data_IF_590699663586
#
_entry.id   IF_590699663586
#
_cell.length_a   1.000
_cell.length_b   1.000
_cell.length_c   1.000
_cell.angle_alpha   90.00
_cell.angle_beta   90.00
_cell.angle_gamma   90.00
#
_symmetry.space_group_name_H-M   'P 1'
#
loop_
_entity.id
_entity.type
_entity.pdbx_description
1 polymer ?
#
# COMPACT_ATOMS: atom_id res chain seq x y z
N UNK A 1 6.86 -14.21 15.09
CA UNK A 1 6.74 -14.23 13.34
C UNK A 1 7.41 -15.88 13.09
N UNK A 2 6.24 -16.44 12.87
CA UNK A 2 6.24 -17.83 12.35
C UNK A 2 4.77 -18.11 11.73
N UNK A 3 5.42 -18.68 10.57
CA UNK A 3 4.71 -19.89 10.11
C UNK A 3 3.68 -19.98 8.43
N UNK A 4 3.93 -18.49 7.84
CA UNK A 4 3.42 -18.77 6.47
C UNK A 4 4.67 -19.45 5.87
N UNK A 5 5.56 -19.05 6.06
CA UNK A 5 7.07 -19.85 5.64
C UNK A 5 7.10 -21.10 5.06
N UNK A 6 6.36 -22.13 6.12
CA UNK A 6 6.16 -23.31 5.92
C UNK A 6 5.10 -23.82 4.89
N UNK A 7 4.55 -23.51 4.69
CA UNK A 7 3.74 -23.24 3.61
C UNK A 7 4.34 -23.36 1.91
N UNK A 8 4.73 -22.58 1.97
CA UNK A 8 5.56 -21.84 0.97
C UNK A 8 6.93 -22.44 0.46
N UNK A 9 7.17 -23.43 -0.32
CA UNK A 9 8.76 -24.22 0.31
C UNK A 9 9.29 -23.68 -1.02
N UNK A 10 8.52 -22.67 -1.97
CA UNK A 10 9.63 -22.26 -3.11
C UNK A 10 8.31 -20.87 -3.61
N UNK A 11 8.80 -19.67 -3.88
CA UNK A 11 7.56 -18.76 -4.20
C UNK A 11 7.28 -19.18 -5.49
N UNK A 12 6.03 -18.81 -5.93
CA UNK A 12 6.06 -19.27 -7.23
C UNK A 12 6.24 -17.88 -8.10
N UNK A 13 6.52 -18.07 -9.11
CA UNK A 13 7.23 -17.35 -10.33
C UNK A 13 6.10 -16.80 -11.41
N UNK A 14 5.45 -17.93 -11.40
CA UNK A 14 4.38 -18.36 -12.81
C UNK A 14 3.06 -18.36 -12.31
N UNK A 15 2.22 -18.04 -13.05
CA UNK A 15 0.62 -18.08 -12.97
C UNK A 15 0.77 -19.36 -12.42
N UNK A 16 0.99 -20.55 -13.52
CA UNK A 16 1.08 -22.14 -13.22
C UNK A 16 1.72 -22.83 -11.77
N UNK A 17 2.65 -22.28 -11.32
CA UNK A 17 3.25 -22.34 -10.24
C UNK A 17 2.61 -22.08 -8.98
N UNK A 18 1.77 -20.65 -9.43
CA UNK A 18 0.83 -20.10 -8.26
C UNK A 18 -0.10 -21.76 -8.29
N UNK A 19 -0.91 -21.59 -9.51
CA UNK A 19 -2.00 -22.79 -9.39
C UNK A 19 -1.83 -23.72 -8.49
N UNK A 20 -0.57 -24.70 -8.86
CA UNK A 20 0.03 -25.78 -8.18
C UNK A 20 -0.05 -25.69 -6.59
N UNK A 21 0.46 -24.62 -6.72
CA UNK A 21 0.58 -24.17 -4.57
C UNK A 21 -0.95 -23.86 -4.37
N UNK A 22 -2.09 -23.19 -4.68
CA UNK A 22 -3.08 -22.93 -4.54
C UNK A 22 -4.33 -23.95 -5.63
N UNK A 23 -3.78 -24.87 -5.96
CA UNK A 23 -4.92 -25.38 -6.44
C UNK A 23 -6.55 -25.64 -6.37
N UNK A 24 -7.41 -25.49 -5.18
CA UNK A 24 -8.60 -24.97 -4.96
C UNK A 24 -8.46 -23.96 -3.94
N UNK A 25 -9.73 -23.70 -3.51
CA UNK A 25 -10.34 -22.89 -2.28
C UNK A 25 -10.32 -23.01 -0.74
N UNK A 26 -9.90 -24.70 -0.84
CA UNK A 26 -10.13 -25.36 0.72
C UNK A 26 -8.70 -25.01 1.26
N UNK A 27 -7.24 -25.16 0.37
CA UNK A 27 -5.65 -24.72 0.21
C UNK A 27 -5.73 -22.86 0.39
N UNK A 28 -6.61 -22.73 -0.14
CA UNK A 28 -6.47 -20.92 -0.06
C UNK A 28 -6.95 -20.37 1.22
N UNK A 29 -7.63 -21.17 1.47
CA UNK A 29 -8.76 -20.69 3.28
C UNK A 29 -7.31 -21.61 4.27
N UNK A 30 -7.04 -22.49 4.53
CA UNK A 30 -5.99 -23.18 4.90
C UNK A 30 -4.81 -22.32 4.84
N UNK A 31 -4.63 -21.52 4.37
CA UNK A 31 -3.55 -20.62 4.10
C UNK A 31 -4.04 -19.54 5.02
N UNK A 32 -4.73 -18.80 4.26
CA UNK A 32 -5.31 -17.42 4.82
C UNK A 32 -5.69 -17.29 6.17
N UNK A 33 -5.63 -18.93 6.49
CA UNK A 33 -6.34 -18.99 7.90
C UNK A 33 -5.14 -18.80 9.05
N UNK A 34 -4.10 -19.46 8.49
CA UNK A 34 -2.86 -19.73 9.30
C UNK A 34 -2.03 -18.47 9.60
N UNK A 35 -2.35 -17.82 8.52
CA UNK A 35 -1.72 -16.26 7.88
C UNK A 35 -2.48 -15.30 8.67
N UNK A 36 -3.46 -15.45 8.87
CA UNK A 36 -4.80 -14.58 9.76
C UNK A 36 -4.60 -14.75 11.00
N UNK A 37 -4.76 -15.63 11.89
CA UNK A 37 -4.62 -16.93 13.09
C UNK A 37 -3.07 -17.65 13.36
N UNK A 38 -1.88 -16.77 13.51
CA UNK A 38 -0.84 -17.93 13.76
C UNK A 38 -1.10 -18.41 15.32
N UNK A 39 -1.82 -18.27 15.63
CA UNK A 39 -2.10 -18.85 16.96
C UNK A 39 -3.40 -18.94 17.65
N UNK A 40 -4.35 -19.99 16.54
CA UNK A 40 -5.14 -20.11 16.37
C UNK A 40 -6.32 -18.80 16.44
N UNK A 41 -7.85 -19.32 16.10
CA UNK A 41 -9.07 -18.51 15.77
C UNK A 41 -9.28 -17.48 17.17
N UNK A 42 -9.40 -16.22 16.29
CA UNK A 42 -9.54 -15.35 17.20
C UNK A 42 -11.34 -14.49 16.79
N UNK A 43 -12.09 -14.57 18.13
CA UNK A 43 -13.41 -14.39 17.50
C UNK A 43 -13.32 -12.40 17.56
N UNK A 44 -13.88 -11.87 16.38
CA UNK A 44 -14.08 -10.76 16.06
C UNK A 44 -15.24 -9.83 16.91
N UNK A 45 -15.91 -10.28 17.48
CA UNK A 45 -16.88 -10.22 18.77
C UNK A 45 -16.53 -9.68 20.40
N UNK A 46 -15.93 -11.20 20.42
CA UNK A 46 -15.86 -11.23 22.30
C UNK A 46 -13.70 -11.48 22.02
N UNK A 47 -13.03 -11.10 21.32
CA UNK A 47 -11.86 -11.81 20.97
C UNK A 47 -10.93 -12.75 21.44
N UNK A 48 -12.47 -13.82 22.08
CA UNK A 48 -11.97 -15.10 22.46
C UNK A 48 -10.84 -15.89 21.75
N UNK A 49 -10.10 -16.18 21.99
CA UNK A 49 -9.10 -17.00 21.22
C UNK A 49 -9.30 -18.73 21.02
N UNK A 50 -9.37 -19.51 20.10
CA UNK A 50 -9.45 -21.14 20.22
C UNK A 50 -8.20 -21.56 19.30
N UNK A 51 -7.40 -22.30 19.83
CA UNK A 51 -5.84 -22.32 19.25
C UNK A 51 -6.30 -23.44 18.27
N UNK A 52 -7.18 -24.63 18.96
CA UNK A 52 -7.57 -25.74 17.94
C UNK A 52 -8.46 -25.65 17.23
N UNK A 53 -8.73 -24.25 16.25
CA UNK A 53 -9.89 -24.26 15.43
C UNK A 53 -9.71 -24.67 14.20
N UNK A 54 -10.57 -25.50 13.35
CA UNK A 54 -10.08 -26.06 12.20
C UNK A 54 -10.11 -24.68 11.45
N UNK A 55 -9.69 -25.05 10.25
CA UNK A 55 -9.90 -23.08 9.32
C UNK A 55 -11.52 -23.68 8.47
N UNK A 56 -12.09 -22.79 8.26
CA UNK A 56 -13.76 -22.73 7.71
C UNK A 56 -13.82 -21.36 7.13
N UNK A 57 -14.95 -21.16 6.41
CA UNK A 57 -15.16 -20.15 6.03
C UNK A 57 -15.75 -18.58 6.74
N UNK A 58 -16.60 -19.77 7.69
CA UNK A 58 -17.14 -19.21 8.43
C UNK A 58 -17.38 -19.70 10.33
N UNK A 59 -16.76 -19.21 11.03
CA UNK A 59 -16.13 -20.20 12.34
C UNK A 59 -17.41 -19.08 13.16
N UNK A 60 -18.13 -20.14 13.77
CA UNK A 60 -18.92 -19.66 14.99
C UNK A 60 -18.00 -19.60 16.50
N UNK A 61 -17.83 -18.67 16.93
CA UNK A 61 -17.31 -18.99 18.29
C UNK A 61 -17.63 -19.53 19.38
N UNK A 62 -17.14 -20.51 20.25
CA UNK A 62 -17.60 -21.61 20.85
C UNK A 62 -17.95 -20.77 22.58
N UNK A 63 -17.03 -19.51 22.55
CA UNK A 63 -17.37 -18.48 23.49
C UNK A 63 -19.11 -17.66 23.70
N UNK A 64 -19.37 -17.17 22.17
CA UNK A 64 -20.30 -15.93 22.64
C UNK A 64 -21.08 -16.33 21.36
N UNK A 65 -20.76 -17.40 20.61
CA UNK A 65 -22.36 -17.98 19.56
C UNK A 65 -21.70 -16.77 18.50
N UNK A 66 -20.88 -16.31 18.58
CA UNK A 66 -20.92 -14.90 17.29
C UNK A 66 -20.22 -15.52 15.52
N UNK A 67 -20.47 -15.83 14.80
CA UNK A 67 -20.25 -16.05 13.85
C UNK A 67 -19.28 -15.20 13.06
N UNK A 68 -17.94 -15.64 12.78
CA UNK A 68 -16.71 -14.53 11.92
C UNK A 68 -16.26 -15.40 11.18
N UNK A 69 -16.74 -14.91 9.66
CA UNK A 69 -15.78 -14.93 8.30
C UNK A 69 -14.65 -14.70 8.48
N UNK A 70 -13.82 -15.57 7.61
CA UNK A 70 -12.42 -15.09 7.56
C UNK A 70 -11.95 -14.34 6.72
N UNK A 71 -13.09 -13.51 6.37
CA UNK A 71 -12.91 -11.95 5.38
C UNK A 71 -13.29 -11.11 6.52
N UNK A 72 -13.80 -11.19 7.37
CA UNK A 72 -14.18 -10.25 8.26
C UNK A 72 -13.30 -9.13 8.44
N UNK A 73 -13.73 -7.84 8.95
CA UNK A 73 -12.20 -6.62 9.21
C UNK A 73 -11.43 -6.95 8.14
N UNK A 74 -11.24 -7.65 7.25
CA UNK A 74 -10.35 -7.40 6.15
C UNK A 74 -10.65 -6.40 5.03
N UNK A 75 -10.19 -6.15 4.04
CA UNK A 75 -10.29 -5.48 2.83
C UNK A 75 -11.30 -6.42 1.88
N UNK A 76 -10.73 -7.75 2.19
CA UNK A 76 -11.85 -8.45 1.55
C UNK A 76 -13.62 -9.12 2.18
N UNK A 77 -13.95 -8.05 2.70
CA UNK A 77 -14.79 -8.17 3.70
C UNK A 77 -16.44 -8.10 2.86
N UNK A 78 -17.16 -9.13 2.59
CA UNK A 78 -18.75 -9.31 1.81
C UNK A 78 -18.01 -9.65 0.54
N UNK A 79 -16.86 -10.22 0.05
CA UNK A 79 -16.50 -10.20 -0.97
C UNK A 79 -17.43 -11.88 -1.56
N UNK A 80 -17.85 -11.73 -2.93
CA UNK A 80 -18.35 -12.57 -3.43
C UNK A 80 -17.43 -13.65 -4.40
N UNK A 81 -16.14 -13.20 -4.16
CA UNK A 81 -15.03 -13.75 -4.78
C UNK A 81 -14.44 -14.61 -3.81
N UNK A 82 -13.96 -15.79 -4.47
CA UNK A 82 -12.78 -16.76 -4.17
C UNK A 82 -11.52 -16.51 -2.98
N UNK A 83 -11.16 -16.54 -2.37
CA UNK A 83 -9.89 -16.82 -1.45
C UNK A 83 -9.03 -17.34 -2.69
N UNK A 84 -9.16 -17.74 -3.13
CA UNK A 84 -7.66 -18.07 -4.70
C UNK A 84 -8.10 -16.72 -5.91
N UNK A 85 -8.96 -16.21 -5.70
CA UNK A 85 -8.73 -15.14 -6.76
C UNK A 85 -8.19 -14.44 -6.33
N UNK A 86 -7.93 -13.70 -4.84
CA UNK A 86 -7.71 -12.56 -4.16
C UNK A 86 -6.19 -12.88 -3.61
N UNK A 87 -5.92 -13.97 -3.34
CA UNK A 87 -4.26 -14.90 -3.00
C UNK A 87 -3.51 -14.57 -4.70
N UNK A 88 -4.62 -14.93 -5.83
CA UNK A 88 -3.79 -15.12 -7.37
C UNK A 88 -3.68 -13.28 -7.36
N UNK A 89 -4.39 -11.94 -7.02
CA UNK A 89 -4.33 -10.84 -6.99
C UNK A 89 -3.52 -10.57 -6.58
N UNK A 90 -3.18 -11.04 -5.38
CA UNK A 90 -2.07 -10.70 -4.48
C UNK A 90 -0.79 -10.23 -4.51
N UNK A 91 -0.84 -12.00 -5.46
CA UNK A 91 0.86 -12.28 -5.87
C UNK A 91 0.75 -11.81 -7.12
N UNK A 92 -0.11 -11.64 -7.63
CA UNK A 92 0.30 -10.64 -9.43
C UNK A 92 0.72 -9.40 -9.39
N UNK A 93 0.47 -8.58 -8.12
CA UNK A 93 0.87 -7.30 -7.97
C UNK A 93 2.22 -7.39 -7.15
N UNK A 94 2.46 -8.34 -6.21
CA UNK A 94 4.11 -8.64 -5.61
C UNK A 94 4.74 -8.96 -6.75
N UNK A 95 4.69 -9.49 -7.82
CA UNK A 95 5.53 -10.00 -8.98
C UNK A 95 5.59 -8.98 -10.32
N UNK A 96 4.99 -8.46 -9.80
CA UNK A 96 5.24 -7.44 -11.04
C UNK A 96 5.95 -6.07 -10.77
N UNK A 97 6.99 -5.64 -11.43
CA UNK A 97 7.76 -4.95 -11.40
C UNK A 97 7.19 -3.45 -11.71
N UNK A 98 6.49 -3.74 -12.72
CA UNK A 98 4.96 -2.22 -13.35
C UNK A 98 4.31 -1.94 -12.51
N UNK A 99 3.68 -1.08 -12.33
CA UNK A 99 1.96 -1.31 -12.16
C UNK A 99 1.11 -1.34 -13.02
N UNK A 100 -0.05 -2.00 -12.22
CA UNK A 100 -1.05 -2.51 -13.45
C UNK A 100 -2.73 -1.09 -13.49
N UNK A 101 -3.34 -1.76 -14.45
CA UNK A 101 -4.52 -0.79 -15.03
C UNK A 101 -5.69 -2.03 -14.45
N UNK A 102 -6.56 -1.11 -14.21
CA UNK A 102 -7.83 -1.98 -13.87
C UNK A 102 -7.95 -2.68 -15.14
N UNK A 103 -7.66 -2.30 -16.27
CA UNK A 103 -7.99 -3.26 -17.73
C UNK A 103 -6.88 -4.40 -17.37
N UNK A 104 -6.14 -4.19 -16.90
CA UNK A 104 -5.09 -5.66 -16.84
C UNK A 104 -5.35 -6.37 -15.66
N UNK A 105 -6.14 -5.80 -14.68
CA UNK A 105 -6.84 -6.72 -13.86
C UNK A 105 -8.00 -7.84 -14.48
N UNK A 106 -8.57 -6.71 -15.06
CA UNK A 106 -10.04 -7.42 -15.49
C UNK A 106 -9.41 -8.37 -16.21
N UNK A 107 -8.64 -8.26 -17.63
CA UNK A 107 -8.30 -9.22 -18.24
C UNK A 107 -7.65 -10.75 -17.73
N UNK A 108 -6.80 -10.12 -16.61
CA UNK A 108 -5.95 -11.14 -15.64
C UNK A 108 -6.76 -12.07 -15.40
N UNK A 109 -8.04 -11.64 -14.42
CA UNK A 109 -8.86 -12.38 -13.17
C UNK A 109 -10.37 -12.94 -14.16
N UNK A 110 -10.64 -12.13 -15.88
CA UNK A 110 -11.54 -12.27 -16.31
C UNK A 110 -12.74 -11.79 -15.62
N UNK A 111 -12.30 -10.80 -14.90
CA UNK A 111 -13.59 -10.04 -14.53
C UNK A 111 -14.52 -9.58 -15.42
N UNK A 112 -16.01 -9.97 -15.59
CA UNK A 112 -17.00 -9.38 -16.18
C UNK A 112 -17.22 -8.13 -15.85
N UNK A 113 -16.96 -6.83 -15.23
CA UNK A 113 -17.24 -5.75 -15.06
C UNK A 113 -15.75 -5.04 -14.89
N UNK A 114 -15.72 -4.06 -15.34
CA UNK A 114 -14.04 -2.91 -15.37
C UNK A 114 -14.19 -2.51 -13.87
N UNK A 115 -15.65 -1.85 -13.48
CA UNK A 115 -16.02 -1.16 -12.00
C UNK A 115 -15.21 -2.85 -10.95
N UNK A 116 -15.14 -3.67 -10.79
CA UNK A 116 -14.88 -4.74 -10.21
C UNK A 116 -13.52 -4.44 -10.07
N UNK A 117 -12.78 -4.84 -10.44
CA UNK A 117 -11.50 -4.59 -11.37
C UNK A 117 -10.63 -3.29 -10.53
N UNK A 118 -11.67 -2.06 -10.92
CA UNK A 118 -11.14 -0.84 -10.69
C UNK A 118 -11.48 -0.46 -8.48
N UNK A 119 -12.58 -1.11 -8.23
CA UNK A 119 -12.43 -1.20 -7.01
C UNK A 119 -11.42 -2.09 -6.21
N UNK A 120 -11.53 -3.26 -6.92
CA UNK A 120 -10.37 -3.75 -6.37
C UNK A 120 -8.77 -3.46 -6.34
N UNK A 121 -8.18 -3.31 -7.44
CA UNK A 121 -7.39 -2.03 -7.38
C UNK A 121 -7.09 -0.67 -6.12
N UNK A 122 -8.43 -0.11 -5.99
CA UNK A 122 -8.04 0.90 -4.96
C UNK A 122 -7.84 0.41 -3.22
N UNK A 123 -8.69 -1.03 -3.09
CA UNK A 123 -8.74 -1.52 -2.35
C UNK A 123 -6.94 -2.35 -1.91
N UNK A 124 -6.78 -2.49 -2.80
CA UNK A 124 -4.95 -3.21 -3.03
C UNK A 124 -3.84 -1.38 -2.22
N UNK A 125 -4.49 -0.72 -2.97
CA UNK A 125 -3.65 0.32 -2.70
C UNK A 125 -4.01 0.92 -1.57
N UNK A 126 -4.99 0.62 -0.69
CA UNK A 126 -5.26 1.33 0.65
C UNK A 126 -4.02 0.23 1.68
N UNK A 127 -4.74 -1.38 1.24
CA UNK A 127 -3.97 -1.94 1.87
C UNK A 127 -2.16 -1.65 1.65
N UNK A 128 -1.61 -1.36 0.52
CA UNK A 128 -0.03 -1.16 0.26
C UNK A 128 0.34 0.25 0.90
N UNK A 129 -0.28 1.20 1.15
CA UNK A 129 -0.37 2.04 2.18
C UNK A 129 -0.27 2.01 3.57
N UNK A 130 -1.03 1.27 4.02
CA UNK A 130 -1.16 0.40 5.50
C UNK A 130 -0.18 -0.60 5.91
N UNK A 131 0.39 -1.30 4.80
CA UNK A 131 1.66 -2.33 4.74
C UNK A 131 2.60 -0.96 5.08
N UNK A 132 3.61 -0.33 4.39
CA UNK A 132 4.19 0.45 4.42
C UNK A 132 3.95 1.86 5.18
N UNK A 133 3.91 1.28 6.42
CA UNK A 133 3.42 2.83 7.75
C UNK A 133 4.92 3.06 8.37
N UNK A 134 5.84 2.55 7.71
CA UNK A 134 6.97 3.01 8.69
C UNK A 134 7.74 4.24 7.69
N UNK A 135 8.33 5.51 8.86
CA UNK A 135 8.71 6.50 8.38
C UNK A 135 9.94 6.42 7.97
N UNK A 136 10.36 7.45 7.12
CA UNK A 136 11.44 7.73 6.54
C UNK A 136 12.57 8.24 7.65
N UNK A 137 13.63 7.95 7.62
CA UNK A 137 14.85 7.89 8.70
C UNK A 137 16.49 8.49 8.15
N UNK A 138 16.82 9.33 9.36
CA UNK A 138 18.42 9.13 8.80
C UNK A 138 18.60 10.70 8.29
N UNK A 139 19.37 10.68 6.82
CA UNK A 139 19.52 11.91 5.85
C UNK A 139 18.45 11.48 5.36
N UNK A 140 16.94 12.52 4.85
CA UNK A 140 16.26 12.85 4.68
C UNK A 140 16.01 14.21 3.56
N UNK A 141 15.80 13.76 1.95
CA UNK A 141 15.71 14.64 1.31
C UNK A 141 14.01 15.32 0.99
N UNK A 142 13.42 16.22 0.84
CA UNK A 142 12.18 17.01 0.73
C UNK A 142 12.52 18.34 -0.27
N UNK A 143 10.94 17.49 -0.89
CA UNK A 143 10.92 18.51 -2.33
C UNK A 143 9.45 18.24 -2.72
N UNK A 144 9.48 19.27 -3.38
CA UNK A 144 7.49 19.48 -3.94
C UNK A 144 7.67 20.32 -5.60
N UNK A 145 6.37 19.61 -5.67
CA UNK A 145 6.07 19.44 -7.28
C UNK A 145 4.45 19.64 -7.33
N UNK A 146 3.88 20.08 -9.01
CA UNK A 146 2.56 20.08 -9.09
C UNK A 146 2.11 19.12 -9.97
N UNK A 147 1.39 17.86 -10.01
CA UNK A 147 1.60 17.29 -10.82
C UNK A 147 0.03 17.40 -11.91
N UNK A 148 0.04 17.30 -12.93
CA UNK A 148 -0.83 17.70 -13.86
C UNK A 148 -2.03 16.25 -14.09
N UNK A 149 -3.01 16.61 -13.64
CA UNK A 149 -3.99 15.33 -13.76
C UNK A 149 -4.77 15.43 -14.95
N UNK A 150 -4.69 14.42 -15.47
CA UNK A 150 -5.35 13.68 -16.94
C UNK A 150 -6.66 14.04 -16.83
N UNK A 151 -7.76 14.59 -18.00
CA UNK A 151 -9.15 14.75 -17.71
C UNK A 151 -9.69 16.61 -17.68
N UNK A 152 -11.11 16.21 -18.27
CA UNK A 152 -11.94 17.29 -19.07
C UNK A 152 -11.16 19.21 -17.93
N UNK A 153 -10.70 18.77 -16.89
CA UNK A 153 -10.64 20.19 -15.61
C UNK A 153 -9.47 20.37 -15.91
N UNK A 154 -8.44 19.41 -16.32
CA UNK A 154 -7.07 19.82 -16.02
C UNK A 154 -5.91 20.16 -14.86
N UNK A 155 -6.82 19.48 -14.21
CA UNK A 155 -6.72 20.06 -12.66
C UNK A 155 -4.97 19.69 -11.74
N UNK A 156 -4.68 20.44 -11.12
CA UNK A 156 -3.19 20.63 -10.68
C UNK A 156 -3.45 20.01 -9.08
N UNK A 157 -2.51 19.34 -8.63
CA UNK A 157 -2.35 18.90 -7.10
C UNK A 157 -0.83 18.97 -6.47
N UNK A 158 -0.56 19.56 -6.00
CA UNK A 158 0.54 19.72 -5.16
C UNK A 158 1.08 18.81 -4.53
N UNK A 159 2.05 17.96 -4.89
CA UNK A 159 2.52 16.50 -3.47
C UNK A 159 3.80 16.95 -2.87
N UNK A 160 4.21 16.55 -2.10
CA UNK A 160 5.33 16.80 -1.77
C UNK A 160 5.78 15.42 -1.40
N UNK A 161 6.97 14.97 -1.74
CA UNK A 161 8.14 14.13 -1.57
C UNK A 161 9.57 14.06 -0.30
N UNK A 162 9.28 12.73 0.14
CA UNK A 162 10.86 12.31 0.74
C UNK A 162 11.57 11.27 0.78
N UNK A 163 12.53 11.29 0.56
CA UNK A 163 13.96 10.31 0.32
C UNK A 163 14.42 10.21 1.15
N UNK A 164 14.96 9.36 1.87
CA UNK A 164 16.04 8.71 2.17
C UNK A 164 17.38 8.71 1.77
N UNK A 165 18.19 9.17 2.13
CA UNK A 165 19.62 8.64 1.47
C UNK A 165 20.75 8.45 2.20
N UNK A 166 20.85 7.15 1.47
CA UNK A 166 21.45 6.51 1.67
C UNK A 166 23.25 6.60 1.69
N UNK A 167 23.79 7.09 2.65
CA UNK A 167 25.29 7.72 2.73
C UNK A 167 25.91 6.32 2.77
N UNK A 168 27.66 6.36 2.03
CA UNK A 168 27.99 7.63 1.04
C UNK A 168 28.10 7.52 -0.53
N UNK A 169 26.49 6.51 -0.64
CA UNK A 169 26.04 6.12 -1.79
C UNK A 169 25.20 7.04 -2.58
N UNK A 170 24.79 7.57 -1.77
CA UNK A 170 23.83 8.73 -2.25
C UNK A 170 22.97 8.08 -2.80
N UNK A 171 22.16 6.94 -2.87
CA UNK A 171 21.29 6.52 -3.45
C UNK A 171 19.63 6.87 -2.44
N UNK A 172 19.07 6.77 -3.22
CA UNK A 172 17.52 6.76 -2.52
C UNK A 172 17.32 5.68 -1.86
N UNK A 173 17.08 5.75 -0.56
CA UNK A 173 16.40 4.62 0.29
C UNK A 173 14.67 4.38 0.34
N UNK A 174 13.82 4.86 1.65
CA UNK A 174 12.88 4.54 1.76
C UNK A 174 11.93 6.12 1.22
N UNK A 175 11.00 5.77 0.28
CA UNK A 175 10.26 7.26 -0.24
C UNK A 175 8.84 7.57 0.36
N UNK A 176 8.40 8.46 0.47
CA UNK A 176 6.99 8.60 0.79
C UNK A 176 6.50 9.87 0.11
N UNK A 177 5.38 10.22 -0.16
CA UNK A 177 4.73 11.28 -1.10
C UNK A 177 3.11 11.61 -0.69
N UNK A 178 2.87 12.85 -0.34
CA UNK A 178 1.48 13.23 -0.18
C UNK A 178 1.17 14.22 -1.12
N UNK A 179 -0.12 13.68 -1.54
CA UNK A 179 -1.09 15.10 -1.88
C UNK A 179 -1.79 15.98 -0.98
N UNK A 180 -1.17 16.91 -1.50
CA UNK A 180 -2.10 18.35 -0.33
C UNK A 180 -3.02 19.31 -1.13
N UNK A 181 -3.77 20.10 -0.42
CA UNK A 181 -4.79 20.75 -1.23
C UNK A 181 -3.78 21.53 -1.61
N UNK A 182 -2.97 22.84 -0.64
CA UNK A 182 -2.02 23.79 -0.81
C UNK A 182 -0.87 23.74 -0.32
N UNK A 183 0.35 24.27 -0.67
CA UNK A 183 2.16 24.25 -0.53
C UNK A 183 1.70 25.17 0.68
N UNK A 184 1.58 25.13 1.70
CA UNK A 184 1.64 25.94 3.25
C UNK A 184 2.43 25.20 4.32
N UNK A 185 3.04 26.49 4.69
CA UNK A 185 3.79 25.92 6.36
C UNK A 185 3.14 24.55 6.45
N UNK A 186 1.73 24.91 7.51
CA UNK A 186 1.00 23.85 8.25
C UNK A 186 1.10 22.32 7.76
N UNK A 187 0.97 22.62 5.54
CA UNK A 187 0.89 21.40 5.16
C UNK A 187 2.30 20.26 4.80
N UNK A 188 3.56 21.47 5.31
CA UNK A 188 4.60 20.57 4.99
C UNK A 188 5.11 20.30 6.56
N UNK A 189 4.71 21.04 7.36
CA UNK A 189 4.62 20.35 8.83
C UNK A 189 4.28 19.19 9.17
N UNK A 190 2.84 18.75 8.72
CA UNK A 190 2.05 17.64 8.71
C UNK A 190 2.78 16.29 8.35
N UNK A 191 3.19 16.62 6.75
CA UNK A 191 3.90 15.88 6.01
C UNK A 191 5.03 15.15 6.78
N UNK A 192 6.12 16.31 7.00
CA UNK A 192 7.00 15.93 8.01
C UNK A 192 6.90 15.01 9.36
N UNK A 193 6.11 15.53 9.79
CA UNK A 193 5.74 14.78 11.39
C UNK A 193 5.20 13.67 10.78
N UNK A 194 4.15 13.10 10.06
CA UNK A 194 3.82 11.76 9.74
C UNK A 194 4.49 11.21 8.84
N UNK A 195 5.88 11.20 8.12
CA UNK A 195 6.24 10.71 7.42
C UNK A 195 7.80 10.57 7.85
N UNK A 196 8.09 11.49 8.50
CA UNK A 196 9.67 11.94 8.47
C UNK A 196 9.97 11.03 10.38
N UNK A 197 11.03 9.87 10.67
CA UNK A 197 11.22 9.60 12.06
C UNK A 197 11.67 11.27 12.85
N UNK A 198 11.19 11.40 14.04
CA UNK A 198 12.41 12.52 14.91
C UNK A 198 13.71 12.13 15.57
N UNK A 199 14.42 13.04 15.03
CA UNK A 199 15.81 12.99 15.08
C UNK A 199 16.54 12.39 13.61
N UNK A 200 15.97 13.11 12.24
CA UNK A 200 15.99 12.87 11.33
C UNK A 200 17.11 14.36 10.70
N UNK A 201 17.91 14.01 9.97
CA UNK A 201 18.39 15.49 9.09
C UNK A 201 18.05 15.63 8.30
N UNK A 202 17.07 16.89 7.77
CA UNK A 202 16.52 17.76 6.74
C UNK A 202 17.54 18.21 5.87
N UNK A 203 17.05 17.49 4.44
CA UNK A 203 17.65 18.69 3.15
C UNK A 203 16.68 19.11 2.45
N UNK A 204 16.12 20.43 2.67
CA UNK A 204 15.11 21.73 2.38
C UNK A 204 15.36 21.83 1.29
N UNK A 205 14.62 22.17 0.34
CA UNK A 205 14.55 23.10 -0.83
C UNK A 205 14.17 24.76 -0.02
N UNK A 206 15.23 25.74 -0.75
CA UNK A 206 14.97 26.81 -0.66
C UNK A 206 13.71 27.63 -0.90
N UNK A 207 12.78 26.98 -0.17
CA UNK A 207 10.79 27.93 -0.58
C UNK A 207 10.63 28.54 1.15
N UNK A 208 9.79 28.93 0.82
CA UNK A 208 8.55 29.73 1.82
C UNK A 208 8.62 28.54 2.82
N UNK A 209 7.73 27.82 2.25
CA UNK A 209 6.70 26.71 3.48
C UNK A 209 7.86 25.86 3.95
N UNK A 210 8.85 25.65 3.57
CA UNK A 210 9.59 24.66 4.33
C UNK A 210 11.13 25.41 4.86
N UNK A 211 11.03 26.86 5.37
CA UNK A 211 11.65 27.53 6.24
C UNK A 211 10.99 27.49 7.25
N UNK A 212 9.69 27.07 7.60
CA UNK A 212 8.92 27.15 8.76
C UNK A 212 8.91 25.98 9.61
N UNK A 213 9.76 25.11 8.96
CA UNK A 213 9.37 23.75 9.74
C UNK A 213 10.22 23.64 11.17
N UNK A 214 9.17 22.97 12.02
CA UNK A 214 9.63 22.42 13.63
C UNK A 214 11.05 21.83 13.42
N UNK A 215 11.85 23.04 14.26
CA UNK A 215 13.28 22.61 14.43
C UNK A 215 13.30 21.44 16.04
N UNK A 216 12.28 21.49 16.58
CA UNK A 216 12.22 20.87 18.21
C UNK A 216 12.58 19.11 17.85
N UNK A 217 12.09 18.91 16.45
CA UNK A 217 12.22 17.28 16.46
C UNK A 217 13.35 17.02 14.80
N UNK A 218 13.84 18.02 13.90
CA UNK A 218 14.44 17.89 13.20
C UNK A 218 15.78 18.42 12.96
N UNK A 219 16.87 18.10 12.43
CA UNK A 219 17.93 19.11 11.82
C UNK A 219 18.17 19.29 10.40
N UNK A 220 17.96 20.55 10.64
CA UNK A 220 17.89 20.93 8.93
C UNK A 220 19.28 21.25 8.75
N UNK A 221 20.53 20.61 7.58
CA UNK A 221 21.45 20.57 7.00
C UNK A 221 21.75 21.08 5.97
N UNK A 222 22.68 22.11 5.46
CA UNK A 222 22.78 22.46 4.05
C UNK A 222 23.78 21.50 3.46
N UNK A 223 22.95 20.89 2.90
CA UNK A 223 23.82 20.13 1.93
C UNK A 223 23.50 20.26 0.35
N UNK A 224 24.36 19.85 -0.61
CA UNK A 224 24.15 20.29 -1.73
C UNK A 224 22.65 19.05 -1.91
N UNK A 225 21.44 19.70 -2.61
CA UNK A 225 20.59 18.73 -2.89
C UNK A 225 21.06 18.14 -4.23
N UNK A 226 20.84 16.35 -3.64
CA UNK A 226 21.44 15.65 -4.43
C UNK A 226 20.07 15.34 -5.37
N UNK A 227 18.79 15.87 -5.37
CA UNK A 227 17.59 16.01 -6.47
C UNK A 227 16.94 14.91 -6.33
N UNK A 228 17.28 13.66 -5.81
CA UNK A 228 16.82 12.60 -5.01
C UNK A 228 15.11 12.29 -5.05
N UNK A 229 15.07 13.29 -4.11
CA UNK A 229 13.48 13.92 -4.09
C UNK A 229 12.32 13.77 -5.49
N UNK A 230 13.45 14.87 -5.86
CA UNK A 230 12.92 15.18 -7.87
C UNK A 230 12.68 14.47 -8.50
N UNK A 231 13.70 13.56 -8.89
CA UNK A 231 14.29 12.17 -9.49
C UNK A 231 12.94 11.38 -8.89
N UNK A 232 12.43 11.26 -7.79
CA UNK A 232 11.11 10.40 -7.26
C UNK A 232 10.14 10.47 -8.31
N UNK A 233 9.86 12.52 -7.79
CA UNK A 233 8.60 12.91 -8.22
C UNK A 233 8.19 12.64 -9.92
N UNK A 234 9.48 12.83 -11.12
CA UNK A 234 9.59 12.34 -11.89
C UNK A 234 9.44 11.07 -12.58
N UNK A 235 10.28 9.81 -11.32
CA UNK A 235 9.43 8.56 -12.06
C UNK A 235 8.16 8.65 -11.76
N UNK A 236 7.72 9.08 -10.65
CA UNK A 236 6.25 9.02 -10.38
C UNK A 236 4.94 9.77 -11.57
N UNK A 237 5.69 10.65 -12.25
CA UNK A 237 4.47 10.90 -13.12
C UNK A 237 5.20 10.29 -14.29
N UNK A 238 6.24 9.75 -14.85
CA UNK A 238 6.91 8.85 -16.18
C UNK A 238 5.54 7.33 -15.32
N UNK A 239 5.73 6.90 -14.07
CA UNK A 239 4.83 5.47 -14.03
C UNK A 239 3.19 5.65 -13.93
N UNK A 240 2.79 6.96 -13.71
CA UNK A 240 1.59 7.28 -13.72
C UNK A 240 0.74 7.58 -15.19
N UNK A 241 1.68 8.26 -16.05
CA UNK A 241 0.94 8.12 -17.34
C UNK A 241 1.68 7.26 -18.05
N UNK A 242 2.28 6.09 -18.39
CA UNK A 242 2.08 5.06 -18.82
C UNK A 242 1.36 3.72 -18.08
N UNK A 243 0.99 4.02 -17.28
CA UNK A 243 0.29 2.78 -16.59
C UNK A 243 -1.40 3.21 -16.50
N UNK A 244 -1.58 4.57 -16.35
CA UNK A 244 -3.47 4.82 -16.23
C UNK A 244 -3.32 6.11 -17.13
N UNK A 245 -2.41 6.23 -18.23
CA UNK A 245 -2.79 7.13 -19.23
C UNK A 245 -3.41 8.54 -18.97
N UNK A 246 -3.13 9.06 -17.69
CA UNK A 246 -3.91 10.44 -17.26
C UNK A 246 -5.34 10.13 -16.97
N UNK A 247 -5.63 8.77 -16.46
CA UNK A 247 -7.24 9.10 -16.13
C UNK A 247 -7.26 8.97 -14.92
N UNK A 248 -6.44 9.54 -13.64
CA UNK A 248 -6.74 10.16 -12.40
C UNK A 248 -7.28 10.95 -11.94
N UNK A 249 -8.10 10.95 -11.10
CA UNK A 249 -8.41 12.19 -10.43
C UNK A 249 -7.78 12.61 -9.52
N UNK A 250 -7.98 14.06 -9.17
CA UNK A 250 -7.57 14.56 -7.79
C UNK A 250 -7.90 13.82 -6.48
N UNK A 251 -9.18 13.29 -6.57
CA UNK A 251 -9.53 12.53 -4.93
C UNK A 251 -8.95 11.53 -4.93
N UNK A 252 -7.95 10.91 -6.10
CA UNK A 252 -7.78 9.55 -5.63
C UNK A 252 -6.23 9.65 -5.92
N UNK A 253 -5.86 10.66 -6.32
CA UNK A 253 -4.20 11.08 -5.88
C UNK A 253 -3.42 9.86 -5.16
N UNK A 254 -3.80 10.45 -3.88
CA UNK A 254 -2.67 9.64 -2.70
C UNK A 254 -3.03 8.11 -2.81
N UNK A 255 -4.02 7.50 -3.26
CA UNK A 255 -3.69 5.66 -3.86
C UNK A 255 -2.80 5.55 -4.45
N UNK A 256 -2.49 6.25 -5.76
CA UNK A 256 -1.62 6.28 -6.67
C UNK A 256 -0.01 6.56 -5.59
N UNK A 257 0.04 7.63 -5.63
CA UNK A 257 1.27 7.97 -4.57
C UNK A 257 1.36 6.84 -3.75
N UNK A 258 0.63 6.11 -3.17
CA UNK A 258 0.84 5.51 -1.94
C UNK A 258 0.87 3.81 -2.45
N UNK A 259 1.06 3.43 -3.41
CA UNK A 259 1.26 2.26 -4.49
C UNK A 259 2.28 2.74 -5.10
N UNK A 260 2.69 3.67 -5.67
CA UNK A 260 4.29 3.81 -6.35
C UNK A 260 5.56 4.12 -5.18
N UNK A 261 4.82 4.65 -3.86
CA UNK A 261 5.98 4.41 -2.41
C UNK A 261 5.98 3.31 -2.29
N UNK A 262 5.16 2.16 -2.38
CA UNK A 262 5.17 0.92 -1.79
C UNK A 262 6.12 0.11 -2.91
N UNK A 263 5.81 0.42 -4.14
CA UNK A 263 6.32 -0.86 -5.17
C UNK A 263 8.20 0.07 -5.09
N UNK A 264 8.30 1.34 -4.47
CA UNK A 264 9.36 1.68 -4.58
C UNK A 264 10.24 1.44 -3.33
N UNK A 265 9.22 0.98 -2.18
CA UNK A 265 9.71 0.62 -1.02
C UNK A 265 10.24 -0.96 -1.22
N UNK A 266 9.07 -1.21 -1.71
CA UNK A 266 9.46 -3.10 -1.81
C UNK A 266 10.18 -3.63 -2.58
N UNK A 267 10.80 -2.79 -3.35
CA UNK A 267 11.87 -2.88 -4.31
C UNK A 267 13.16 -3.05 -4.01
N UNK A 268 13.64 -2.43 -2.25
CA UNK A 268 14.44 -2.94 -1.72
C UNK A 268 14.65 -4.16 -1.00
N UNK A 269 13.59 -4.74 -0.57
CA UNK A 269 13.49 -6.07 -0.29
C UNK A 269 14.08 -6.83 -0.80
N UNK A 270 14.40 -7.47 -1.94
CA UNK A 270 15.31 -8.16 -3.04
C UNK A 270 13.96 -9.38 -3.07
N UNK A 271 13.15 -9.36 -2.42
CA UNK A 271 12.51 -10.74 -2.37
C UNK A 271 11.08 -10.60 -2.48
N UNK A 272 10.13 -11.12 -3.37
CA UNK A 272 9.24 -11.10 -4.11
C UNK A 272 7.95 -12.00 -3.22
N UNK A 273 8.78 -12.60 -2.30
CA UNK A 273 7.96 -13.57 -0.89
C UNK A 273 7.48 -12.49 0.00
N UNK A 274 8.72 -11.67 0.02
CA UNK A 274 8.63 -10.68 0.92
C UNK A 274 7.55 -9.99 1.20
N UNK A 275 7.69 -8.99 -0.29
CA UNK A 275 6.70 -8.19 -0.84
C UNK A 275 4.88 -8.83 -1.09
N UNK A 276 4.93 -10.05 -1.66
CA UNK A 276 3.58 -10.75 -0.70
C UNK A 276 3.04 -10.60 0.16
N UNK A 277 3.69 -10.93 1.24
CA UNK A 277 3.57 -11.57 2.82
C UNK A 277 3.35 -9.97 3.28
N UNK A 278 3.68 -8.72 2.84
CA UNK A 278 3.63 -7.49 3.16
C UNK A 278 2.57 -6.96 2.74
N UNK A 279 2.11 -7.28 1.18
CA UNK A 279 0.76 -6.76 0.92
C UNK A 279 -0.32 -7.75 1.62
N UNK A 280 -0.31 -8.53 1.65
CA UNK A 280 -1.12 -9.97 2.48
C UNK A 280 -1.58 -9.09 3.64
N UNK A 281 -0.19 -9.12 4.60
CA UNK A 281 -0.59 -8.29 5.98
C UNK A 281 -1.36 -7.42 5.79
N UNK A 282 -0.86 -6.00 4.69
CA UNK A 282 -1.98 -4.51 4.61
C UNK A 282 -3.17 -5.24 4.30
N UNK A 283 -3.65 -6.31 3.20
CA UNK A 283 -4.99 -6.68 2.90
C UNK A 283 -5.61 -7.50 4.57
N UNK A 284 -5.02 -8.25 5.06
CA UNK A 284 -5.73 -8.47 6.48
C UNK A 284 -6.08 -7.77 7.51
N UNK A 285 -5.36 -6.62 7.27
CA UNK A 285 -5.23 -6.18 8.88
C UNK A 285 -5.85 -4.98 8.37
N UNK A 286 -6.25 -4.34 7.17
CA UNK A 286 -7.31 -3.15 6.89
C UNK A 286 -8.89 -3.44 6.71
N UNK A 287 -9.09 -2.50 7.13
CA UNK A 287 -10.99 -2.25 7.91
C UNK A 287 -11.39 -2.74 6.23
N UNK A 288 -12.80 -2.86 6.38
CA UNK A 288 -13.38 -3.07 4.89
C UNK A 288 -14.29 -1.64 4.33
N UNK A 289 -13.77 -1.96 2.94
CA UNK A 289 -14.08 -0.64 2.23
C UNK A 289 -15.32 -1.01 1.42
N UNK A 290 -16.29 0.13 1.39
CA UNK A 290 -16.99 -0.33 0.26
C UNK A 290 -17.32 0.72 -1.03
N UNK A 291 -17.58 -0.37 -2.31
CA UNK A 291 -17.61 0.84 -3.71
C UNK A 291 -18.44 2.50 -3.12
N UNK A 292 -19.24 2.67 -2.29
CA UNK A 292 -19.46 4.00 -1.96
C UNK A 292 -18.69 4.62 -1.19
N UNK A 293 -18.22 3.75 -0.26
CA UNK A 293 -16.89 4.92 0.41
C UNK A 293 -15.62 5.36 -0.12
N UNK A 294 -15.44 4.56 -1.11
CA UNK A 294 -14.07 4.98 -2.49
C UNK A 294 -15.02 5.88 -3.03
N UNK A 295 -15.80 5.88 -3.64
CA UNK A 295 -15.92 6.63 -4.66
C UNK A 295 -16.78 8.52 -3.64
N UNK A 296 -17.08 8.24 -2.70
CA UNK A 296 -17.35 9.31 -1.92
C UNK A 296 -16.61 9.69 -0.95
N UNK A 297 -15.17 9.51 -1.45
CA UNK A 297 -14.09 10.37 -0.36
C UNK A 297 -13.50 11.88 -0.95
N UNK A 298 -14.36 12.49 -0.96
CA UNK A 298 -14.59 14.06 -1.08
C UNK A 298 -13.41 13.82 0.60
N UNK A 299 -12.60 14.67 0.38
CA UNK A 299 -11.49 15.64 1.08
C UNK A 299 -12.33 15.46 2.81
N UNK A 300 -12.22 14.91 3.31
CA UNK A 300 -12.69 15.48 4.98
C UNK A 300 -11.43 15.89 5.15
N UNK A 301 -12.26 17.14 6.05
CA UNK A 301 -11.48 18.61 7.03
C UNK A 301 -10.24 18.20 7.56
#
# INVERSE_FOLDING_TARGET
MGTASSFIKSFPKTKEEFKRLFPDEETSLRFLFSTRWPHGFVCSYCNWVNEEQVPARTITCCHCGHPTSITTNTIMHGTKKTLSEWLLCIWWFSVAEAGHSAKDLQRFLKLSSYQTAWTWLQKLRMAMAASDSRQCRGTVEISSSTISLGGESRAEAPILAAAEIILPAGIAGRVKMNCVEELTSDSVNTFVSGNILPGSSLILPDLEPFKYISRENFVAISATASDRSREIIRSFEIWLNRTHRGGVVAKHLQLYLDEFCFRSNAAMLGDTEAVFNLLLSGVISNKPLSYKSITSVSNKE
#
